data_IF_948702510272
#
_entry.id   IF_948702510272
#
_cell.length_a   1.000
_cell.length_b   1.000
_cell.length_c   1.000
_cell.angle_alpha   90.00
_cell.angle_beta   90.00
_cell.angle_gamma   90.00
#
_symmetry.space_group_name_H-M   'P 1'
#
loop_
_entity.id
_entity.type
_entity.pdbx_description
1 polymer ?
#
# COMPACT_ATOMS: atom_id res chain seq x y z
N UNK A 1 93.07 -25.49 22.71
CA UNK A 1 93.33 -24.08 21.70
C UNK A 1 91.96 -24.32 20.50
N UNK A 2 91.51 -23.14 20.59
CA UNK A 2 89.83 -23.20 19.75
C UNK A 2 90.29 -23.46 18.19
N UNK A 3 89.91 -23.95 17.46
CA UNK A 3 89.76 -23.48 15.89
C UNK A 3 88.40 -23.08 15.55
N UNK A 4 88.49 -21.98 14.74
CA UNK A 4 87.67 -21.07 14.48
C UNK A 4 86.94 -21.03 13.54
N UNK A 5 85.50 -20.57 13.54
CA UNK A 5 84.54 -20.79 13.16
C UNK A 5 83.83 -21.01 12.04
N UNK A 6 83.54 -22.10 11.35
CA UNK A 6 83.09 -22.39 10.03
C UNK A 6 81.84 -21.20 9.66
N UNK A 7 81.86 -20.43 8.40
CA UNK A 7 80.88 -19.22 7.85
C UNK A 7 79.43 -20.48 7.56
N UNK A 8 78.45 -19.68 7.92
CA UNK A 8 77.17 -20.63 7.62
C UNK A 8 76.73 -20.60 6.29
N UNK A 9 76.43 -21.53 5.71
CA UNK A 9 76.41 -21.80 4.68
C UNK A 9 75.12 -21.14 4.36
N UNK A 10 75.32 -20.75 2.65
CA UNK A 10 74.16 -20.20 2.07
C UNK A 10 72.92 -20.80 1.73
N UNK A 11 72.28 -21.94 2.28
CA UNK A 11 71.29 -22.93 2.26
C UNK A 11 70.48 -22.37 3.31
N UNK A 12 70.85 -21.91 4.75
CA UNK A 12 69.82 -21.46 5.49
C UNK A 12 68.94 -20.64 5.60
N UNK A 13 69.36 -19.73 4.11
CA UNK A 13 68.71 -18.29 3.91
C UNK A 13 67.52 -18.63 2.79
N UNK A 14 67.98 -20.14 2.73
CA UNK A 14 66.51 -20.16 1.60
C UNK A 14 65.24 -20.71 2.13
N UNK A 15 65.68 -21.31 3.32
CA UNK A 15 64.53 -21.89 4.02
C UNK A 15 62.99 -20.96 4.77
N UNK A 16 63.83 -19.57 4.91
CA UNK A 16 62.75 -18.84 5.34
C UNK A 16 62.19 -17.54 4.56
N UNK A 17 61.57 -18.37 3.55
CA UNK A 17 60.85 -17.29 3.01
C UNK A 17 59.71 -18.19 2.85
N UNK A 18 58.62 -18.07 3.68
CA UNK A 18 57.52 -18.48 3.61
C UNK A 18 56.53 -17.50 3.29
N UNK A 19 57.02 -17.26 1.88
CA UNK A 19 56.03 -16.10 1.40
C UNK A 19 54.19 -15.94 2.02
N UNK A 20 53.98 -15.53 2.70
CA UNK A 20 52.86 -15.25 3.53
C UNK A 20 51.77 -14.75 1.90
N UNK A 21 51.45 -15.45 1.59
CA UNK A 21 50.20 -15.39 0.73
C UNK A 21 49.48 -14.14 1.39
N UNK A 22 49.29 -13.05 1.02
CA UNK A 22 48.03 -11.74 1.16
C UNK A 22 46.92 -12.77 1.20
N UNK A 23 46.20 -12.75 1.91
CA UNK A 23 44.71 -13.38 1.47
C UNK A 23 43.77 -12.03 1.02
N UNK A 24 43.45 -12.41 -0.32
CA UNK A 24 42.92 -11.22 -1.12
C UNK A 24 42.21 -10.97 -0.11
N UNK A 25 42.06 -9.68 0.38
CA UNK A 25 40.66 -9.11 1.89
C UNK A 25 39.24 -8.84 0.93
N UNK A 26 38.56 -9.75 0.88
CA UNK A 26 37.56 -9.50 0.05
C UNK A 26 36.51 -8.71 -0.21
N UNK A 27 37.36 -7.11 0.02
CA UNK A 27 36.10 -5.84 -0.30
C UNK A 27 35.71 -5.68 -1.44
N UNK A 28 36.14 -6.77 -2.63
CA UNK A 28 35.60 -6.19 -4.26
C UNK A 28 34.41 -6.91 -3.85
N UNK A 29 34.40 -8.37 -3.22
CA UNK A 29 33.17 -9.35 -2.96
C UNK A 29 31.71 -8.28 -1.94
N UNK A 30 32.46 -7.74 -1.27
CA UNK A 30 31.48 -6.95 -0.23
C UNK A 30 31.04 -5.93 -0.73
N UNK A 31 32.01 -5.14 -1.96
CA UNK A 31 31.36 -3.95 -2.59
C UNK A 31 30.33 -4.67 -3.43
N UNK A 32 30.19 -6.12 -4.06
CA UNK A 32 29.14 -6.66 -5.08
C UNK A 32 28.17 -6.94 -4.55
N UNK A 33 28.08 -7.37 -3.05
CA UNK A 33 27.11 -7.35 -2.09
C UNK A 33 26.29 -6.14 -1.95
N UNK A 34 26.96 -5.28 -1.57
CA UNK A 34 26.11 -4.14 -0.81
C UNK A 34 25.53 -3.51 -2.39
N UNK A 35 26.41 -3.47 -3.35
CA UNK A 35 25.10 -2.70 -4.68
C UNK A 35 24.55 -3.91 -5.38
N UNK A 36 24.77 -4.96 -4.50
CA UNK A 36 23.62 -6.25 -5.23
C UNK A 36 22.17 -5.62 -4.55
N UNK A 37 22.24 -5.47 -2.80
CA UNK A 37 21.28 -5.09 -1.85
C UNK A 37 21.09 -3.82 -2.55
N UNK A 38 21.58 -2.49 -2.23
CA UNK A 38 21.07 -1.42 -2.56
C UNK A 38 19.96 -1.36 -4.31
N UNK A 39 20.69 -2.39 -5.49
CA UNK A 39 19.89 -2.36 -6.47
C UNK A 39 18.33 -3.20 -6.47
N UNK A 40 18.18 -4.44 -5.47
CA UNK A 40 17.01 -4.86 -5.21
C UNK A 40 16.09 -4.12 -4.16
N UNK A 41 16.86 -3.43 -3.08
CA UNK A 41 16.31 -2.36 -1.97
C UNK A 41 15.94 -1.10 -3.47
N UNK A 42 16.10 -0.55 -4.19
CA UNK A 42 15.76 0.32 -5.24
C UNK A 42 14.51 -0.28 -6.32
N UNK A 43 14.49 -1.42 -6.82
CA UNK A 43 13.98 -2.03 -7.94
C UNK A 43 12.58 -2.37 -6.82
N UNK A 44 12.86 -3.12 -5.46
CA UNK A 44 11.61 -3.27 -4.30
C UNK A 44 11.11 -1.91 -4.15
N UNK A 45 11.36 -0.61 -3.54
CA UNK A 45 10.70 0.38 -4.08
C UNK A 45 10.47 0.81 -4.85
N UNK A 46 11.19 0.63 -6.40
CA UNK A 46 10.43 1.42 -7.89
C UNK A 46 9.07 0.31 -7.97
N UNK A 47 8.83 -1.13 -7.77
CA UNK A 47 7.95 -1.68 -8.11
C UNK A 47 6.80 -2.00 -6.42
N UNK A 48 7.02 -0.91 -5.88
CA UNK A 48 6.32 -1.03 -4.80
C UNK A 48 5.44 -0.06 -4.99
N UNK A 49 6.04 1.23 -5.81
CA UNK A 49 5.44 2.35 -6.39
C UNK A 49 4.40 2.22 -7.25
N UNK A 50 3.19 1.46 -7.19
CA UNK A 50 1.95 1.11 -7.67
C UNK A 50 1.86 2.20 -8.66
N UNK A 51 1.14 2.04 -9.85
CA UNK A 51 1.14 2.87 -10.76
C UNK A 51 0.24 4.65 -10.10
N UNK A 52 0.68 5.94 -10.00
CA UNK A 52 -0.15 6.74 -9.50
C UNK A 52 -1.01 6.72 -10.96
N UNK A 53 -2.15 6.51 -10.96
CA UNK A 53 -3.38 7.00 -11.83
C UNK A 53 -3.49 8.46 -11.52
N UNK A 54 -2.60 9.34 -12.38
CA UNK A 54 -2.74 10.60 -12.52
C UNK A 54 -3.80 10.66 -12.39
N UNK A 55 -4.72 11.09 -11.43
CA UNK A 55 -6.09 11.96 -11.03
C UNK A 55 -6.51 12.81 -12.14
N UNK A 56 -7.39 11.91 -12.99
CA UNK A 56 -8.05 13.22 -14.00
C UNK A 56 -8.42 14.37 -12.77
N UNK A 57 -7.92 15.50 -13.10
CA UNK A 57 -7.25 17.09 -12.47
C UNK A 57 -8.61 16.86 -11.52
N UNK A 58 -7.77 16.47 -9.80
CA UNK A 58 -8.80 16.88 -8.94
C UNK A 58 -9.85 17.52 -9.09
N UNK A 59 -11.37 16.99 -8.83
CA UNK A 59 -12.61 17.67 -9.25
C UNK A 59 -12.66 18.38 -8.06
N UNK A 60 -12.43 19.75 -7.96
CA UNK A 60 -12.20 20.83 -6.66
C UNK A 60 -14.04 20.73 -5.99
N UNK A 61 -14.79 20.07 -6.84
CA UNK A 61 -16.32 19.69 -6.44
C UNK A 61 -16.23 18.66 -5.02
N UNK A 62 -15.20 17.70 -5.05
CA UNK A 62 -14.50 16.77 -4.50
C UNK A 62 -15.16 17.11 -3.16
N UNK A 63 -14.78 18.38 -2.98
CA UNK A 63 -14.93 19.13 -1.48
C UNK A 63 -15.61 19.25 -0.92
N UNK A 64 -16.77 19.21 -1.43
CA UNK A 64 -18.55 19.50 -1.30
C UNK A 64 -18.98 18.52 -1.00
N UNK A 65 -18.43 17.12 -1.01
CA UNK A 65 -19.14 15.70 -0.36
C UNK A 65 -18.35 15.01 0.91
N UNK A 66 -19.31 14.99 1.88
CA UNK A 66 -18.83 14.42 2.81
C UNK A 66 -19.07 13.63 3.32
N UNK A 67 -18.49 11.90 4.12
CA UNK A 67 -18.95 10.92 4.54
C UNK A 67 -19.15 11.47 5.98
N UNK A 68 -20.10 10.77 6.44
CA UNK A 68 -20.03 10.57 7.88
C UNK A 68 -20.44 9.94 8.25
N UNK A 69 -20.48 9.26 10.02
CA UNK A 69 -20.97 8.08 10.89
C UNK A 69 -20.70 7.00 10.03
N UNK A 70 -19.46 6.86 9.23
CA UNK A 70 -19.14 5.65 8.44
C UNK A 70 -18.51 4.47 10.09
N UNK A 71 -19.53 3.63 9.33
CA UNK A 71 -19.17 2.10 10.71
C UNK A 71 -18.31 1.27 9.46
N UNK A 72 -17.65 0.25 9.82
CA UNK A 72 -16.95 -0.75 9.51
C UNK A 72 -18.07 -1.95 10.04
N UNK A 73 -18.49 -2.65 9.09
CA UNK A 73 -18.97 -4.24 10.24
C UNK A 73 -18.50 -5.59 9.39
N UNK A 74 -17.76 -6.49 9.52
CA UNK A 74 -17.90 -7.92 9.37
C UNK A 74 -19.20 -8.84 10.02
N UNK A 75 -19.25 -9.67 8.72
CA UNK A 75 -20.39 -10.73 8.89
C UNK A 75 -19.84 -11.29 8.38
N UNK A 76 -20.35 -13.07 9.15
CA UNK A 76 -19.91 -14.57 8.26
C UNK A 76 -20.91 -14.87 6.80
N UNK A 77 -20.53 -14.67 5.79
CA UNK A 77 -22.07 -15.56 4.80
C UNK A 77 -22.42 -16.58 4.96
N UNK A 78 -23.27 -17.54 4.59
CA UNK A 78 -23.48 -19.31 4.65
C UNK A 78 -22.75 -19.78 4.45
N UNK A 79 -21.55 -19.38 3.48
CA UNK A 79 -20.38 -20.12 3.15
C UNK A 79 -19.26 -20.52 3.90
N UNK A 80 -19.34 -19.88 4.93
CA UNK A 80 -18.31 -19.26 5.83
C UNK A 80 -17.27 -18.10 5.12
N UNK A 81 -17.63 -17.91 4.38
CA UNK A 81 -16.48 -16.42 4.05
C UNK A 81 -16.97 -15.15 4.51
N UNK A 82 -15.87 -14.12 5.23
CA UNK A 82 -16.05 -13.17 6.13
C UNK A 82 -16.10 -12.02 4.48
N UNK A 83 -17.49 -11.35 4.77
CA UNK A 83 -18.00 -10.38 4.18
C UNK A 83 -17.67 -8.57 4.99
N UNK A 84 -16.95 -7.55 4.67
CA UNK A 84 -16.96 -6.73 5.13
C UNK A 84 -17.78 -5.26 4.82
N UNK A 85 -18.54 -5.18 5.58
CA UNK A 85 -19.56 -3.72 4.82
C UNK A 85 -18.78 -2.65 5.74
N UNK A 86 -18.71 -1.24 4.75
CA UNK A 86 -18.30 0.16 4.85
C UNK A 86 -19.72 0.80 5.08
N UNK A 87 -20.55 1.36 5.83
CA UNK A 87 -21.82 2.00 5.83
C UNK A 87 -21.63 3.39 6.30
N UNK A 88 -22.52 4.46 5.96
CA UNK A 88 -22.28 5.49 6.69
C UNK A 88 -23.48 6.37 5.77
N UNK A 89 -23.44 7.68 6.24
CA UNK A 89 -24.28 8.77 5.25
C UNK A 89 -22.73 9.51 4.65
N UNK A 90 -23.68 9.79 3.08
CA UNK A 90 -22.96 10.48 2.01
C UNK A 90 -23.89 12.08 1.99
N UNK A 91 -23.22 13.23 2.01
CA UNK A 91 -23.75 14.42 2.11
C UNK A 91 -22.93 15.43 0.82
N UNK A 92 -24.04 15.68 -0.18
CA UNK A 92 -23.43 17.24 -0.78
C UNK A 92 -23.58 17.97 -0.40
N UNK A 93 -22.64 19.17 0.15
CA UNK A 93 -23.30 20.06 0.54
C UNK A 93 -23.07 21.32 -0.59
N UNK A 94 -22.96 20.78 -1.95
CA UNK A 94 -22.65 21.84 -2.53
C UNK A 94 -23.66 22.41 -3.65
N UNK A 95 -23.65 22.82 -4.52
CA UNK A 95 -25.16 23.18 -5.62
C UNK A 95 -25.10 22.33 -6.66
N UNK A 96 -24.59 21.44 -7.16
CA UNK A 96 -24.71 20.68 -8.68
C UNK A 96 -24.93 19.29 -7.84
N UNK A 97 -25.58 18.52 -8.80
CA UNK A 97 -26.17 16.97 -9.08
C UNK A 97 -25.19 16.17 -9.59
N UNK A 98 -24.97 15.15 -7.93
CA UNK A 98 -23.58 14.44 -8.25
C UNK A 98 -24.23 12.75 -9.23
N UNK A 99 -24.42 12.77 -10.42
CA UNK A 99 -24.19 11.35 -10.69
C UNK A 99 -23.88 10.12 -11.05
N UNK A 100 -22.32 10.29 -10.76
CA UNK A 100 -21.21 9.43 -10.43
C UNK A 100 -20.15 9.73 -9.50
N UNK A 101 -19.30 8.96 -9.49
CA UNK A 101 -18.21 9.23 -8.22
C UNK A 101 -17.01 7.44 -8.45
N UNK A 102 -16.21 7.48 -7.92
CA UNK A 102 -15.34 6.47 -7.60
C UNK A 102 -14.65 7.10 -6.22
N UNK A 103 -14.73 6.18 -5.47
CA UNK A 103 -14.07 6.19 -4.14
C UNK A 103 -13.00 5.62 -3.88
N UNK A 104 -11.90 5.66 -3.54
CA UNK A 104 -10.51 5.01 -3.04
C UNK A 104 -10.59 5.01 -1.25
N UNK A 105 -11.19 3.41 -0.91
CA UNK A 105 -10.96 3.31 0.07
C UNK A 105 -9.73 2.41 0.72
N UNK A 106 -8.96 3.29 1.52
CA UNK A 106 -7.85 2.71 2.25
C UNK A 106 -7.67 2.35 3.92
N UNK A 107 -7.28 0.90 3.50
CA UNK A 107 -7.22 0.07 4.74
C UNK A 107 -5.34 0.23 5.02
N UNK A 108 -5.61 0.63 6.67
CA UNK A 108 -3.68 0.55 7.34
C UNK A 108 -4.03 -0.43 8.29
N UNK A 109 -2.26 -0.91 8.50
CA UNK A 109 -1.91 -1.69 10.05
C UNK A 109 -1.82 -0.85 11.01
N UNK A 110 -1.75 -1.57 12.13
CA UNK A 110 -1.53 -0.46 13.38
C UNK A 110 -0.07 0.42 13.47
N UNK A 111 0.91 0.00 12.77
CA UNK A 111 1.53 1.04 11.86
C UNK A 111 1.52 2.27 11.37
N UNK A 112 -0.18 2.59 10.86
CA UNK A 112 -0.48 3.53 10.08
C UNK A 112 -0.22 2.94 8.77
N UNK A 113 0.94 2.14 8.03
CA UNK A 113 0.74 2.19 7.06
C UNK A 113 -0.19 1.32 6.04
N UNK A 114 -0.05 1.40 4.84
CA UNK A 114 -1.07 0.93 3.80
C UNK A 114 -1.00 -0.30 3.76
N UNK A 115 -1.89 -1.37 3.58
CA UNK A 115 -2.19 -2.46 3.37
C UNK A 115 -2.83 -2.99 2.51
N UNK A 116 -3.91 -2.38 1.55
CA UNK A 116 -4.98 -2.33 1.13
C UNK A 116 -5.51 -1.29 0.69
N UNK A 117 -5.44 -0.91 -1.01
CA UNK A 117 -6.51 0.21 -1.51
C UNK A 117 -6.91 -0.23 -1.89
N UNK A 118 -8.28 -0.15 -2.91
CA UNK A 118 -8.86 -0.36 -3.68
C UNK A 118 -10.12 0.82 -3.85
N UNK A 119 -10.54 0.64 -5.06
CA UNK A 119 -11.36 1.85 -5.53
C UNK A 119 -12.60 1.60 -5.83
N UNK A 120 -13.77 1.65 -5.69
CA UNK A 120 -14.84 1.06 -5.59
C UNK A 120 -15.77 2.71 -5.89
N UNK A 121 -16.76 2.34 -7.10
CA UNK A 121 -17.96 3.73 -7.33
C UNK A 121 -18.98 3.81 -6.06
N UNK A 122 -19.61 5.14 -5.88
CA UNK A 122 -20.03 5.34 -4.69
C UNK A 122 -21.55 4.77 -5.37
N UNK A 123 -22.05 4.07 -4.96
CA UNK A 123 -23.76 3.70 -4.45
C UNK A 123 -24.28 4.29 -3.55
N UNK A 124 -25.14 4.21 -3.81
CA UNK A 124 -26.70 4.48 -2.82
C UNK A 124 -27.46 3.80 -2.69
N UNK A 125 -27.50 3.73 -1.26
CA UNK A 125 -28.82 2.88 -0.29
C UNK A 125 -29.93 2.72 -0.40
N UNK A 126 -30.86 2.36 -1.58
CA UNK A 126 -32.18 2.56 -2.21
C UNK A 126 -33.18 1.67 -1.60
N UNK A 127 -34.43 1.91 -0.54
CA UNK A 127 -35.09 1.28 0.33
C UNK A 127 -36.60 1.71 -0.64
N UNK A 128 -36.33 1.26 -1.88
CA UNK A 128 -37.75 0.82 -2.67
C UNK A 128 -38.11 -0.58 -2.92
N UNK A 129 -37.57 -1.34 -2.29
CA UNK A 129 -37.86 -2.95 -1.76
C UNK A 129 -38.28 -3.50 -0.49
N UNK A 130 -38.32 -4.32 -0.20
CA UNK A 130 -38.33 -5.22 1.15
C UNK A 130 -36.77 -5.08 2.14
N UNK A 131 -35.58 -4.78 0.98
CA UNK A 131 -34.57 -4.72 1.49
C UNK A 131 -33.50 -3.50 0.84
N UNK A 132 -32.73 -3.27 1.72
CA UNK A 132 -32.13 -1.88 1.22
C UNK A 132 -30.97 -2.75 -0.32
N UNK A 133 -31.12 -1.62 -1.12
CA UNK A 133 -30.06 -2.52 -2.20
C UNK A 133 -29.24 -1.39 -2.81
N UNK A 134 -27.89 -1.20 -2.59
CA UNK A 134 -27.20 0.00 -3.56
C UNK A 134 -27.05 0.01 -4.73
N UNK A 135 -27.77 1.35 -5.41
CA UNK A 135 -27.95 1.47 -6.52
C UNK A 135 -27.16 2.35 -6.91
N UNK A 136 -26.49 2.45 -8.08
CA UNK A 136 -25.78 3.52 -8.86
C UNK A 136 -26.51 4.92 -8.61
N UNK A 137 -25.09 5.89 -8.55
CA UNK A 137 -25.54 7.21 -9.05
C UNK A 137 -26.44 7.53 -10.57
N UNK A 138 -26.03 6.89 -11.70
CA UNK A 138 -26.56 7.33 -12.44
C UNK A 138 -28.33 7.46 -12.21
N UNK A 139 -29.06 6.17 -11.35
CA UNK A 139 -30.22 6.03 -11.39
C UNK A 139 -30.74 6.65 -9.81
N UNK A 140 -30.12 6.85 -8.96
CA UNK A 140 -30.43 7.33 -8.17
C UNK A 140 -29.53 8.79 -7.17
N UNK A 141 -29.49 9.74 -7.98
CA UNK A 141 -28.61 11.05 -7.92
C UNK A 141 -28.36 11.27 -6.53
N UNK A 142 -27.44 12.18 -6.38
CA UNK A 142 -26.81 12.73 -5.21
C UNK A 142 -27.41 13.92 -5.43
N UNK A 143 -28.33 14.66 -5.16
CA UNK A 143 -28.95 15.72 -5.50
C UNK A 143 -28.08 17.28 -4.78
N UNK A 144 -27.91 18.60 -4.58
CA UNK A 144 -27.64 19.71 -4.01
C UNK A 144 -28.43 19.98 -2.45
N UNK A 145 -27.15 19.80 -1.49
CA UNK A 145 -27.78 19.48 0.06
C UNK A 145 -28.43 18.10 0.39
N UNK A 146 -28.18 17.34 -0.52
CA UNK A 146 -29.14 15.95 -0.08
C UNK A 146 -27.69 15.06 0.56
N UNK A 147 -28.76 14.40 1.55
CA UNK A 147 -27.80 13.10 1.97
C UNK A 147 -28.24 11.65 2.06
N UNK A 148 -27.68 10.93 1.69
CA UNK A 148 -28.53 9.54 1.71
C UNK A 148 -27.37 8.58 2.20
N UNK A 149 -27.91 7.52 2.79
CA UNK A 149 -27.05 6.15 3.03
C UNK A 149 -26.17 5.27 1.43
N UNK A 150 -24.84 5.07 2.06
CA UNK A 150 -24.58 4.32 1.01
C UNK A 150 -23.46 2.84 2.12
N UNK A 151 -23.04 1.72 0.97
CA UNK A 151 -22.91 0.84 1.73
C UNK A 151 -21.51 0.70 0.36
N UNK A 152 -20.42 0.19 0.81
CA UNK A 152 -19.22 -0.29 0.32
C UNK A 152 -19.46 -1.91 1.16
N UNK A 153 -18.97 -3.35 0.14
CA UNK A 153 -18.84 -4.62 0.21
C UNK A 153 -17.81 -4.48 -0.05
N UNK A 154 -17.04 -5.64 0.81
CA UNK A 154 -15.50 -6.33 0.51
C UNK A 154 -15.81 -7.68 0.75
N UNK A 155 -15.42 -8.48 0.16
CA UNK A 155 -15.04 -9.94 0.26
C UNK A 155 -13.66 -10.41 0.69
N UNK A 156 -12.32 -9.34 0.55
CA UNK A 156 -11.42 -10.29 0.77
C UNK A 156 -10.73 -8.60 1.24
N UNK A 157 -10.13 -8.70 2.56
CA UNK A 157 -9.42 -7.46 3.50
C UNK A 157 -8.23 -8.19 3.68
N UNK A 158 -7.11 -7.58 3.70
CA UNK A 158 -5.63 -8.21 4.30
C UNK A 158 -5.72 -8.37 5.59
N UNK A 159 -5.02 -9.43 5.90
CA UNK A 159 -5.23 -9.55 7.43
C UNK A 159 -4.40 -8.86 8.39
N UNK A 160 -3.34 -7.82 7.21
CA UNK A 160 -2.65 -6.65 8.54
C UNK A 160 -3.42 -5.64 8.75
N UNK A 161 -4.76 -5.78 8.25
CA UNK A 161 -5.53 -4.38 8.31
C UNK A 161 -5.65 -4.74 9.84
N UNK A 162 -5.60 -3.30 10.91
CA UNK A 162 -5.82 -3.20 12.05
C UNK A 162 -7.52 -3.01 12.96
N UNK A 163 -8.29 -3.22 11.68
CA UNK A 163 -9.82 -2.99 12.21
C UNK A 163 -10.54 -1.72 12.43
N UNK A 164 -9.27 -0.98 12.41
CA UNK A 164 -10.04 0.55 12.37
C UNK A 164 -10.53 1.19 11.26
N UNK A 165 -11.49 1.89 11.29
CA UNK A 165 -12.16 2.68 10.32
C UNK A 165 -11.35 2.86 9.09
N UNK A 166 -11.43 2.67 8.04
CA UNK A 166 -10.40 2.57 6.76
C UNK A 166 -11.14 4.16 5.87
N UNK A 167 -10.04 4.82 5.57
CA UNK A 167 -9.98 6.58 5.02
C UNK A 167 -10.98 5.92 3.72
N UNK A 168 -12.09 6.85 3.54
CA UNK A 168 -12.59 7.34 2.07
C UNK A 168 -12.18 8.39 1.54
N UNK A 169 -11.89 8.16 0.30
CA UNK A 169 -11.15 9.67 -0.65
C UNK A 169 -12.16 9.45 -1.66
N UNK A 170 -12.61 10.56 -2.16
CA UNK A 170 -13.27 10.64 -3.86
C UNK A 170 -11.95 11.11 -4.81
N UNK A 171 -12.06 10.23 -5.97
CA UNK A 171 -10.88 10.00 -6.70
C UNK A 171 -11.46 10.43 -7.82
N UNK A 172 -12.94 10.14 -8.21
CA UNK A 172 -13.54 10.63 -9.69
C UNK A 172 -14.98 11.29 -9.21
N UNK A 173 -15.85 12.40 -9.28
CA UNK A 173 -16.84 12.78 -9.44
C UNK A 173 -17.37 13.52 -10.91
N UNK A 174 -18.63 12.99 -11.15
CA UNK A 174 -19.09 13.78 -12.30
C UNK A 174 -20.35 13.98 -12.17
N UNK A 175 -20.50 15.46 -12.22
CA UNK A 175 -21.80 16.40 -11.78
C UNK A 175 -22.66 16.90 -13.01
N UNK A 176 -23.62 17.02 -12.65
CA UNK A 176 -24.59 18.02 -14.27
C UNK A 176 -24.73 19.29 -13.38
#
# INVERSE_FOLDING_TARGET
MVEPSRPPQPEEALFTAVREEAEPKPWAAIIIVLVLLAVLLGLFVLLARGPRRTAAGANPYATQISFSDAKTTQVQNFLGANVTYIEGAVSNNGNKTVTGSEVQITFKNSLGEVVQQEEQPLKILARNGPYPEAVDLRLAPLGPHQTREFRFTFEHISADWNQQQPVLRITRLVTQ
#
